data_IF_257786178915
#
_entry.id   IF_257786178915
#
_cell.length_a   1.000
_cell.length_b   1.000
_cell.length_c   1.000
_cell.angle_alpha   90.00
_cell.angle_beta   90.00
_cell.angle_gamma   90.00
#
_symmetry.space_group_name_H-M   'P 1'
#
loop_
_entity.id
_entity.type
_entity.pdbx_description
1 polymer ?
#
# COMPACT_ATOMS: atom_id res chain seq x y z
N UNK A 1 -20.03 30.77 5.86
CA UNK A 1 -19.17 30.74 4.63
C UNK A 1 -18.95 29.25 4.46
N UNK A 2 -19.37 28.49 3.28
CA UNK A 2 -19.22 27.18 3.06
C UNK A 2 -17.73 27.54 2.33
N UNK A 3 -16.87 26.24 3.06
CA UNK A 3 -15.40 26.06 2.81
C UNK A 3 -15.75 25.12 1.29
N UNK A 4 -15.31 26.02 0.36
CA UNK A 4 -15.11 25.58 -0.64
C UNK A 4 -14.42 23.95 -0.78
N UNK A 5 -15.27 22.46 -1.23
CA UNK A 5 -14.07 21.71 -0.52
C UNK A 5 -12.69 21.45 -1.28
N UNK A 6 -11.67 21.92 -0.22
CA UNK A 6 -10.71 21.73 -1.60
C UNK A 6 -9.88 20.27 -2.62
N UNK A 7 -10.46 20.83 -3.80
CA UNK A 7 -9.94 19.65 -4.71
C UNK A 7 -8.72 19.25 -4.64
N UNK A 8 -8.78 17.86 -3.91
CA UNK A 8 -7.77 16.74 -4.11
C UNK A 8 -6.51 16.66 -5.12
N UNK A 9 -5.37 16.99 -4.90
CA UNK A 9 -5.16 17.21 -6.79
C UNK A 9 -4.65 15.49 -6.99
N UNK A 10 -4.73 14.82 -6.02
CA UNK A 10 -4.69 13.20 -6.78
C UNK A 10 -5.59 12.31 -6.98
N UNK A 11 -6.80 13.20 -6.76
CA UNK A 11 -8.13 12.26 -7.01
C UNK A 11 -8.31 12.42 -9.33
N UNK A 12 -7.63 13.56 -9.58
CA UNK A 12 -7.71 14.18 -11.22
C UNK A 12 -6.58 13.18 -11.63
N UNK A 13 -5.42 13.58 -10.83
CA UNK A 13 -4.17 13.25 -11.50
C UNK A 13 -4.04 11.92 -11.91
N UNK A 14 -4.31 10.87 -10.51
CA UNK A 14 -3.97 9.25 -10.94
C UNK A 14 -5.21 8.89 -11.52
N UNK A 15 -6.53 9.65 -11.89
CA UNK A 15 -7.52 8.85 -13.00
C UNK A 15 -6.69 9.32 -14.14
N UNK A 16 -5.91 10.31 -14.99
CA UNK A 16 -5.66 10.75 -15.81
C UNK A 16 -4.63 10.11 -16.85
N UNK A 17 -4.96 9.55 -18.14
CA UNK A 17 -4.41 9.03 -19.06
C UNK A 17 -2.77 9.57 -19.20
N UNK A 18 -2.49 10.61 -19.11
CA UNK A 18 -1.39 11.01 -18.79
C UNK A 18 -0.73 10.51 -17.70
N UNK A 19 -0.91 10.68 -16.85
CA UNK A 19 -0.55 10.26 -15.33
C UNK A 19 -0.08 8.03 -15.10
N UNK A 20 -0.73 7.89 -16.48
CA UNK A 20 -0.52 6.30 -16.37
C UNK A 20 0.51 5.95 -17.70
N UNK A 21 0.64 6.99 -18.43
CA UNK A 21 1.51 7.27 -19.45
C UNK A 21 3.13 7.07 -18.98
N UNK A 22 3.16 8.30 -18.18
CA UNK A 22 3.80 9.03 -17.81
C UNK A 22 4.73 7.75 -17.05
N UNK A 23 3.78 6.50 -15.48
CA UNK A 23 4.62 5.93 -14.97
C UNK A 23 4.52 4.30 -15.70
N UNK A 24 3.88 4.16 -16.79
CA UNK A 24 3.93 3.14 -17.01
C UNK A 24 5.07 2.03 -17.40
N UNK A 25 6.47 2.94 -17.68
CA UNK A 25 7.34 2.54 -17.91
C UNK A 25 8.21 1.86 -16.18
N UNK A 26 7.41 2.17 -15.56
CA UNK A 26 7.76 1.08 -14.25
C UNK A 26 7.75 -0.35 -14.50
N UNK A 27 9.23 -0.98 -14.26
CA UNK A 27 9.61 -2.11 -14.85
C UNK A 27 8.46 -3.56 -14.45
N UNK A 28 7.90 -4.02 -15.06
CA UNK A 28 6.91 -4.88 -14.34
C UNK A 28 8.00 -5.91 -13.51
N UNK A 29 8.63 -6.10 -13.83
CA UNK A 29 10.14 -7.18 -13.96
C UNK A 29 10.50 -6.66 -12.10
N UNK A 30 10.74 -5.54 -11.93
CA UNK A 30 11.34 -5.00 -10.95
C UNK A 30 10.26 -4.96 -9.39
N UNK A 31 8.93 -4.99 -9.73
CA UNK A 31 7.60 -4.98 -9.36
C UNK A 31 7.58 -6.31 -8.63
N UNK A 32 7.90 -7.45 -9.82
CA UNK A 32 7.71 -8.73 -9.11
C UNK A 32 8.91 -9.33 -8.76
N UNK A 33 10.18 -9.22 -9.15
CA UNK A 33 11.67 -9.40 -8.36
C UNK A 33 11.54 -9.11 -6.88
N UNK A 34 11.10 -7.79 -6.62
CA UNK A 34 10.18 -6.92 -5.28
C UNK A 34 9.07 -8.10 -4.58
N UNK A 35 8.58 -8.72 -5.13
CA UNK A 35 7.16 -8.74 -4.01
C UNK A 35 7.49 -10.48 -3.93
N UNK A 36 8.25 -11.32 -4.87
CA UNK A 36 8.81 -12.29 -4.65
C UNK A 36 9.72 -12.33 -3.50
N UNK A 37 11.04 -11.20 -3.43
CA UNK A 37 11.85 -11.02 -1.97
C UNK A 37 11.00 -10.52 -0.40
N UNK A 38 9.85 -10.14 -0.97
CA UNK A 38 9.22 -9.70 0.66
C UNK A 38 8.36 -10.72 0.52
N UNK A 39 7.84 -11.57 0.07
CA UNK A 39 7.21 -12.75 0.48
C UNK A 39 8.16 -14.05 0.91
N UNK A 40 9.00 -13.93 0.39
CA UNK A 40 10.11 -15.10 0.77
C UNK A 40 10.89 -14.69 2.12
N UNK A 41 10.69 -13.43 2.14
CA UNK A 41 10.91 -12.71 3.80
C UNK A 41 9.64 -12.82 4.62
N UNK A 42 8.84 -12.33 4.50
CA UNK A 42 7.34 -12.91 5.53
C UNK A 42 6.92 -14.04 5.54
N UNK A 43 7.29 -15.22 4.57
CA UNK A 43 6.78 -16.27 4.91
C UNK A 43 5.08 -16.70 5.22
N UNK A 44 4.21 -15.83 4.69
CA UNK A 44 3.27 -15.97 4.54
C UNK A 44 2.61 -17.60 4.53
N UNK A 45 1.50 -17.54 5.18
CA UNK A 45 0.58 -19.03 5.21
C UNK A 45 -0.19 -19.01 3.73
N UNK A 46 0.27 -20.01 2.93
CA UNK A 46 -0.61 -20.70 1.97
C UNK A 46 -1.69 -19.48 1.66
N UNK A 47 -3.06 -19.49 2.24
CA UNK A 47 -3.92 -19.56 2.81
C UNK A 47 -4.26 -17.62 3.37
N UNK A 48 -3.28 -17.35 3.59
CA UNK A 48 -3.20 -15.78 3.99
C UNK A 48 -3.90 -14.89 3.17
N UNK A 49 -4.71 -13.97 3.84
CA UNK A 49 -5.71 -12.80 3.20
C UNK A 49 -4.88 -11.90 3.30
N UNK A 50 -4.69 -11.08 2.13
CA UNK A 50 -3.95 -10.10 1.71
C UNK A 50 -4.88 -8.77 1.09
N UNK A 51 -4.19 -7.44 1.45
CA UNK A 51 -4.89 -5.97 0.63
C UNK A 51 -3.52 -5.50 0.75
N UNK A 52 -3.79 -4.76 -0.84
CA UNK A 52 -3.04 -3.87 -1.65
C UNK A 52 -4.06 -3.04 -1.51
N UNK A 53 -3.49 -1.39 -0.57
CA UNK A 53 -3.89 -0.39 -0.61
C UNK A 53 -3.34 0.63 -1.55
N UNK A 54 -4.50 1.21 -2.34
CA UNK A 54 -4.09 2.11 -3.28
C UNK A 54 -3.37 1.06 -4.39
N UNK A 55 -3.85 0.26 -4.22
CA UNK A 55 -3.55 -0.88 -5.54
C UNK A 55 -3.13 0.01 -7.21
N UNK A 56 -3.79 0.45 -7.45
CA UNK A 56 -3.90 1.58 -8.55
C UNK A 56 -4.36 0.34 -9.81
N UNK A 57 -3.73 0.22 -10.79
CA UNK A 57 -4.29 -0.79 -11.64
C UNK A 57 -4.14 -2.81 -11.18
N UNK A 58 -3.42 -2.94 -10.07
CA UNK A 58 -3.80 -4.09 -9.40
C UNK A 58 -2.44 -4.59 -9.81
N UNK A 59 -1.28 -4.07 -10.27
CA UNK A 59 0.03 -5.13 -10.65
C UNK A 59 0.08 -5.55 -9.04
N UNK A 60 0.83 -5.08 -8.35
CA UNK A 60 1.15 -6.17 -7.24
C UNK A 60 -0.30 -7.02 -6.50
N UNK A 61 -1.47 -6.31 -6.69
CA UNK A 61 -2.54 -7.31 -6.27
C UNK A 61 -2.80 -8.66 -7.00
N UNK A 62 -2.27 -8.32 -8.73
CA UNK A 62 -1.87 -9.50 -9.38
C UNK A 62 -1.14 -10.79 -9.40
N UNK A 63 0.21 -9.82 -8.76
CA UNK A 63 1.52 -10.67 -8.42
C UNK A 63 1.11 -12.14 -6.97
N UNK A 64 0.64 -11.18 -6.21
CA UNK A 64 0.48 -11.89 -5.02
C UNK A 64 -0.81 -12.68 -5.52
N UNK A 65 -1.74 -12.71 -5.97
CA UNK A 65 -2.80 -13.39 -6.36
C UNK A 65 -2.24 -15.02 -7.54
N UNK A 66 -1.66 -14.70 -8.18
CA UNK A 66 -0.52 -15.78 -9.03
C UNK A 66 0.55 -16.66 -7.91
N UNK A 67 0.63 -16.09 -6.73
CA UNK A 67 1.78 -16.83 -5.83
C UNK A 67 0.75 -17.78 -4.89
N UNK A 68 -0.89 -17.48 -5.47
CA UNK A 68 -1.36 -18.30 -4.56
C UNK A 68 -2.51 -17.58 -2.93
N UNK A 69 -2.35 -16.56 -3.63
CA UNK A 69 -3.03 -15.54 -1.64
C UNK A 69 -4.18 -15.29 -2.16
N UNK A 70 -5.25 -15.11 -0.92
CA UNK A 70 -6.07 -14.23 -1.53
C UNK A 70 -6.48 -12.71 -0.93
N UNK A 71 -6.24 -12.04 -2.25
CA UNK A 71 -6.21 -10.84 -2.69
C UNK A 71 -7.19 -9.78 -2.64
N UNK A 72 -7.03 -9.11 -2.21
CA UNK A 72 -8.49 -7.48 -2.03
C UNK A 72 -6.97 -6.36 -2.93
N UNK A 73 -7.32 -5.57 -3.93
CA UNK A 73 -7.17 -4.36 -4.08
C UNK A 73 -8.02 -3.11 -4.29
N UNK A 74 -7.61 -2.34 -3.33
CA UNK A 74 -8.63 -1.26 -3.77
C UNK A 74 -7.71 0.13 -3.76
N UNK A 75 -8.58 1.24 -4.55
CA UNK A 75 -7.82 2.26 -4.92
C UNK A 75 -8.99 3.25 -4.65
N UNK A 76 -8.40 4.77 -4.97
CA UNK A 76 -9.15 5.83 -5.37
C UNK A 76 -9.93 5.91 -6.29
N UNK A 77 -8.90 5.66 -7.45
CA UNK A 77 -9.29 5.91 -8.92
C UNK A 77 -9.97 4.77 -9.49
N UNK A 78 -11.37 5.54 -9.74
CA UNK A 78 -12.40 4.30 -10.21
C UNK A 78 -11.83 4.21 -12.02
N UNK A 79 -11.36 4.35 -12.34
CA UNK A 79 -10.41 4.15 -14.03
C UNK A 79 -9.27 3.09 -13.61
N UNK A 80 -8.48 3.33 -12.29
CA UNK A 80 -7.70 2.30 -12.51
C UNK A 80 -8.11 0.95 -11.69
N UNK A 81 -9.42 0.78 -10.85
CA UNK A 81 -10.04 -0.62 -10.82
C UNK A 81 -10.65 -0.95 -11.66
N UNK A 82 -11.25 -0.17 -12.47
CA UNK A 82 -12.17 -0.49 -13.54
C UNK A 82 -10.99 -1.93 -14.65
N UNK A 83 -9.56 -0.98 -14.91
CA UNK A 83 -9.05 -0.90 -15.70
C UNK A 83 -8.35 -2.53 -14.75
N UNK A 84 -8.04 -3.06 -13.93
CA UNK A 84 -7.78 -3.76 -13.16
C UNK A 84 -8.34 -4.92 -13.38
N UNK A 85 -9.94 -4.74 -13.06
CA UNK A 85 -10.95 -5.78 -13.11
C UNK A 85 -10.90 -6.41 -14.84
N UNK A 86 -10.87 -5.53 -15.79
CA UNK A 86 -10.81 -5.83 -17.22
C UNK A 86 -9.37 -6.70 -17.61
N UNK A 87 -8.38 -6.57 -17.24
CA UNK A 87 -7.39 -7.34 -17.34
C UNK A 87 -6.93 -8.45 -16.48
N UNK A 88 -7.40 -8.54 -15.07
CA UNK A 88 -7.76 -9.57 -14.65
C UNK A 88 -8.95 -11.25 -15.22
N UNK A 89 -9.80 -10.23 -16.18
CA UNK A 89 -10.74 -11.13 -16.77
C UNK A 89 -9.89 -11.92 -17.96
N UNK A 90 -9.21 -11.03 -18.78
CA UNK A 90 -8.39 -11.07 -20.15
C UNK A 90 -7.63 -12.21 -20.46
N UNK A 91 -6.82 -12.00 -18.45
CA UNK A 91 -5.43 -12.80 -18.55
C UNK A 91 -5.84 -14.10 -17.86
N UNK A 92 -7.06 -14.51 -17.72
CA UNK A 92 -7.27 -15.71 -16.86
C UNK A 92 -6.96 -15.43 -15.01
N UNK A 93 -6.61 -14.56 -14.83
CA UNK A 93 -5.43 -14.44 -13.67
C UNK A 93 -6.36 -14.63 -12.32
N UNK A 94 -7.60 -14.97 -13.03
CA UNK A 94 -8.83 -14.91 -11.61
C UNK A 94 -9.65 -16.07 -12.11
N UNK A 95 -9.24 -17.16 -12.37
CA UNK A 95 -9.57 -18.29 -12.83
C UNK A 95 -10.30 -19.33 -11.11
N UNK A 96 -9.32 -18.73 -10.26
CA UNK A 96 -9.50 -18.50 -8.82
C UNK A 96 -10.04 -17.74 -8.07
N UNK A 97 -11.58 -17.61 -7.55
CA UNK A 97 -11.86 -16.67 -6.55
C UNK A 97 -10.90 -16.03 -5.88
N UNK A 98 -9.86 -15.60 -5.98
CA UNK A 98 -8.84 -15.52 -4.74
C UNK A 98 -8.53 -13.73 -5.39
N UNK A 99 -8.90 -12.86 -5.97
CA UNK A 99 -8.65 -11.88 -6.34
C UNK A 99 -9.80 -10.82 -6.63
N UNK A 100 -10.02 -9.88 -5.99
CA UNK A 100 -11.10 -9.02 -5.62
C UNK A 100 -10.76 -7.50 -6.08
N UNK A 101 -11.45 -6.74 -6.64
CA UNK A 101 -10.74 -4.92 -6.31
C UNK A 101 -12.19 -4.17 -6.39
N UNK A 102 -11.82 -3.09 -5.46
CA UNK A 102 -12.79 -2.37 -5.03
C UNK A 102 -12.51 -0.62 -5.31
N UNK A 103 -13.21 0.77 -5.58
CA UNK A 103 -12.89 1.48 -5.45
C UNK A 103 -13.34 2.28 -3.63
N UNK A 104 -12.52 2.48 -3.42
CA UNK A 104 -12.23 2.58 -2.12
C UNK A 104 -11.22 3.87 -1.49
N UNK A 105 -11.71 4.63 -0.63
CA UNK A 105 -10.81 5.86 -0.06
C UNK A 105 -10.10 5.23 1.28
N UNK A 106 -8.97 5.00 1.51
CA UNK A 106 -7.94 4.35 2.62
C UNK A 106 -8.10 5.04 3.95
N UNK A 107 -8.88 6.93 3.80
CA UNK A 107 -9.10 6.98 4.86
C UNK A 107 -10.29 6.73 5.56
N UNK A 108 -11.54 5.79 5.18
CA UNK A 108 -12.31 5.22 5.86
C UNK A 108 -12.41 3.88 6.17
N UNK A 109 -12.63 3.51 6.71
CA UNK A 109 -13.22 2.16 7.62
C UNK A 109 -13.24 0.94 6.56
N UNK A 110 -12.79 -0.19 6.03
CA UNK A 110 -13.10 -0.75 4.68
C UNK A 110 -13.53 -2.45 5.41
N UNK A 111 -12.54 -2.64 6.54
CA UNK A 111 -12.91 -4.55 7.08
C UNK A 111 -11.99 -4.01 8.55
N UNK A 112 -12.51 -5.09 9.25
CA UNK A 112 -12.41 -4.90 10.56
C UNK A 112 -11.68 -6.78 10.71
N UNK A 113 -10.63 -6.40 11.31
CA UNK A 113 -9.34 -7.92 11.81
C UNK A 113 -10.04 -9.08 10.87
N UNK A 114 -9.42 -8.54 9.52
CA UNK A 114 -10.03 -9.54 8.45
C UNK A 114 -8.67 -10.02 7.49
N UNK A 115 -7.39 -9.04 7.65
CA UNK A 115 -6.36 -9.58 6.86
C UNK A 115 -5.18 -9.84 7.38
N UNK A 116 -4.74 -10.72 6.87
CA UNK A 116 -3.06 -11.06 7.75
C UNK A 116 -1.57 -10.04 7.13
N UNK A 117 -2.21 -9.97 6.38
CA UNK A 117 -1.04 -9.02 5.57
C UNK A 117 -1.62 -7.60 4.95
N UNK A 118 -1.42 -6.53 5.30
CA UNK A 118 -1.62 -5.01 4.41
C UNK A 118 -0.48 -4.18 3.68
N UNK A 119 -0.32 -4.02 2.34
CA UNK A 119 0.60 -3.77 1.67
C UNK A 119 0.45 -2.03 1.07
N UNK A 120 1.07 -1.65 1.47
CA UNK A 120 0.66 0.00 0.92
C UNK A 120 2.24 0.58 -0.20
N UNK A 121 2.41 -0.33 -1.67
CA UNK A 121 3.69 0.00 -2.14
C UNK A 121 3.71 1.51 -3.03
N UNK A 122 4.84 1.65 -3.13
CA UNK A 122 5.77 2.74 -4.24
C UNK A 122 5.45 4.11 -4.16
N UNK A 123 5.24 4.92 -3.00
CA UNK A 123 5.24 5.90 -2.21
C UNK A 123 3.62 6.14 -2.45
N UNK A 124 2.85 5.40 -2.57
CA UNK A 124 1.04 5.55 -2.44
C UNK A 124 0.28 6.24 -0.83
N UNK A 125 1.39 6.65 -0.52
CA UNK A 125 1.08 7.61 0.87
C UNK A 125 1.61 8.88 1.05
N UNK A 126 1.02 9.44 1.65
CA UNK A 126 1.36 10.98 2.10
C UNK A 126 1.27 12.28 0.88
N UNK A 127 -0.47 11.92 0.51
CA UNK A 127 -1.18 12.89 -0.67
C UNK A 127 -1.79 13.76 0.71
N UNK A 128 -2.18 13.62 1.42
CA UNK A 128 -3.38 14.45 2.17
C UNK A 128 -2.61 15.53 2.49
N UNK A 129 -3.59 16.21 2.95
CA UNK A 129 -3.68 17.78 3.30
C UNK A 129 -3.03 18.20 4.55
N UNK A 130 -3.26 16.80 5.95
CA UNK A 130 -3.23 17.61 6.68
C UNK A 130 -2.52 16.29 7.74
N UNK A 131 -1.86 16.25 8.76
CA UNK A 131 -1.23 14.55 9.19
C UNK A 131 -2.54 13.84 10.10
N UNK A 132 -3.73 14.68 10.04
CA UNK A 132 -4.89 13.92 11.06
C UNK A 132 -5.26 12.95 9.97
N UNK A 133 -5.37 13.01 8.62
CA UNK A 133 -6.08 12.53 7.69
C UNK A 133 -4.78 11.08 7.03
N UNK A 134 -3.66 11.40 7.28
CA UNK A 134 -2.27 10.78 7.41
C UNK A 134 -2.69 9.31 8.45
N UNK A 135 -3.21 9.72 9.67
CA UNK A 135 -3.08 8.88 10.70
C UNK A 135 -4.70 8.11 11.15
N UNK A 136 -5.98 8.94 9.89
CA UNK A 136 -6.85 8.19 9.88
C UNK A 136 -6.96 7.23 8.76
N UNK A 137 -5.49 7.21 7.86
CA UNK A 137 -5.57 6.34 7.15
C UNK A 137 -4.56 5.09 7.76
N UNK A 138 -3.56 5.13 8.23
CA UNK A 138 -3.12 4.51 8.95
C UNK A 138 -3.70 3.50 10.10
N UNK A 139 -4.66 4.28 10.59
CA UNK A 139 -6.00 3.68 11.68
C UNK A 139 -6.31 2.76 10.76
N UNK A 140 -7.18 3.01 10.00
CA UNK A 140 -8.00 2.01 8.85
C UNK A 140 -7.36 0.95 8.84
N UNK A 141 -6.35 1.00 8.23
CA UNK A 141 -5.33 -0.28 7.98
C UNK A 141 -4.88 -1.25 9.14
N UNK A 142 -4.36 -0.30 10.43
CA UNK A 142 -4.46 -1.01 11.00
C UNK A 142 -5.47 -1.73 11.81
N UNK A 143 -6.80 -1.18 11.97
CA UNK A 143 -7.70 -1.70 11.79
C UNK A 143 -8.60 -3.00 11.24
N UNK A 144 -7.99 -3.03 9.72
CA UNK A 144 -8.38 -4.01 8.90
C UNK A 144 -7.74 -5.41 9.33
N UNK A 145 -6.38 -5.25 9.64
CA UNK A 145 -5.39 -6.35 9.66
C UNK A 145 -5.84 -6.87 11.27
N UNK A 146 -6.29 -8.52 11.28
CA UNK A 146 -5.75 -9.23 12.54
C UNK A 146 -5.00 -8.48 13.50
N UNK A 147 -5.12 -9.09 14.98
CA UNK A 147 -4.03 -9.50 15.84
C UNK A 147 -3.19 -10.35 15.32
N UNK A 148 -1.68 -10.13 15.43
CA UNK A 148 -0.93 -10.28 15.11
C UNK A 148 -0.11 -9.97 13.53
N UNK A 149 -1.60 -9.03 12.67
CA UNK A 149 -1.02 -9.01 11.11
C UNK A 149 0.34 -8.30 11.19
N UNK A 150 0.09 -8.76 9.46
CA UNK A 150 1.59 -7.35 9.13
C UNK A 150 1.35 -6.31 8.43
N UNK A 151 1.50 -5.20 8.91
CA UNK A 151 1.98 -4.26 7.50
C UNK A 151 2.87 -3.96 6.79
N UNK A 152 2.82 -3.49 5.65
CA UNK A 152 4.49 -3.35 5.20
C UNK A 152 4.03 -2.24 3.92
N UNK A 153 4.94 -0.90 4.56
CA UNK A 153 4.71 0.21 3.50
C UNK A 153 5.71 0.78 3.16
N UNK A 154 5.55 0.48 1.41
CA UNK A 154 7.11 1.57 0.90
C UNK A 154 6.74 2.78 0.34
N UNK A 155 7.86 3.50 1.29
CA UNK A 155 7.48 4.72 0.65
C UNK A 155 9.44 5.55 0.62
N UNK A 156 9.13 6.80 0.17
CA UNK A 156 10.18 7.79 -0.45
C UNK A 156 11.13 7.74 0.91
N UNK A 157 12.61 7.94 1.26
CA UNK A 157 13.26 7.91 2.07
C UNK A 157 13.93 9.38 2.07
N UNK A 158 12.90 10.28 2.95
CA UNK A 158 13.22 11.86 2.93
C UNK A 158 14.24 12.48 2.77
N UNK A 159 15.47 12.13 3.30
CA UNK A 159 16.64 12.41 3.43
C UNK A 159 17.58 12.26 2.45
N UNK A 160 17.33 11.09 1.55
CA UNK A 160 17.72 10.89 0.47
C UNK A 160 17.47 11.40 -0.94
N UNK A 161 15.98 11.12 -0.66
CA UNK A 161 15.36 12.21 -1.84
C UNK A 161 15.87 13.92 -1.72
N UNK A 162 16.42 14.14 -0.92
CA UNK A 162 16.74 16.15 -0.26
C UNK A 162 18.07 16.25 -0.84
N UNK A 163 18.99 14.69 -0.77
CA UNK A 163 20.56 15.03 -0.85
C UNK A 163 20.09 14.63 -2.58
N UNK A 164 19.63 14.37 -3.19
CA UNK A 164 19.61 13.56 -4.59
C UNK A 164 18.41 14.19 -5.53
N UNK A 165 17.79 15.48 -5.02
CA UNK A 165 16.66 15.93 -6.31
C UNK A 165 17.10 16.39 -7.17
N UNK A 166 16.38 15.46 -8.20
CA UNK A 166 16.39 16.25 -9.62
C UNK A 166 15.48 17.70 -9.77
N UNK A 167 15.80 19.26 -9.90
CA UNK A 167 15.40 19.94 -10.35
C UNK A 167 14.41 19.75 -10.96
N UNK A 168 14.70 19.74 -12.56
CA UNK A 168 14.06 20.05 -13.58
C UNK A 168 14.47 18.80 -14.79
N UNK A 169 13.67 18.18 -15.35
CA UNK A 169 13.42 16.75 -16.49
C UNK A 169 12.81 16.98 -17.41
N UNK A 170 12.96 16.28 -18.55
CA UNK A 170 11.95 16.65 -19.56
C UNK A 170 11.99 15.06 -19.82
N UNK A 171 11.12 14.66 -20.30
CA UNK A 171 10.33 12.93 -20.66
C UNK A 171 9.72 13.48 -21.95
N UNK A 172 9.97 12.49 -22.86
CA UNK A 172 9.10 11.72 -24.19
C UNK A 172 8.64 10.40 -23.87
N UNK A 173 7.14 10.47 -24.02
CA UNK A 173 6.74 8.82 -23.40
C UNK A 173 5.41 8.97 -24.98
N UNK A 174 5.88 8.07 -25.66
CA UNK A 174 4.76 7.61 -26.75
C UNK A 174 3.79 8.90 -27.11
N UNK A 175 4.85 9.92 -27.39
CA UNK A 175 4.59 11.39 -28.49
C UNK A 175 4.44 12.41 -27.65
N UNK A 176 4.00 12.23 -26.42
CA UNK A 176 3.65 12.79 -25.09
C UNK A 176 5.19 13.73 -24.73
N UNK A 177 5.24 15.07 -24.49
CA UNK A 177 5.87 15.79 -23.89
C UNK A 177 5.79 16.32 -22.49
N UNK A 178 6.60 15.44 -21.06
CA UNK A 178 6.64 15.79 -19.92
C UNK A 178 7.48 16.84 -19.50
N UNK A 179 7.38 18.42 -18.93
CA UNK A 179 8.41 18.93 -18.54
C UNK A 179 8.06 19.05 -17.27
N UNK A 180 8.72 18.33 -16.17
CA UNK A 180 9.05 17.97 -14.90
C UNK A 180 10.08 19.36 -14.06
N UNK A 181 9.18 19.53 -13.18
CA UNK A 181 10.09 20.67 -12.19
C UNK A 181 9.34 20.07 -10.84
N UNK A 182 11.00 19.95 -9.97
CA UNK A 182 10.70 19.31 -8.63
C UNK A 182 11.36 20.05 -7.37
N UNK A 183 10.89 20.51 -6.37
CA UNK A 183 11.17 21.48 -5.34
C UNK A 183 10.64 20.65 -3.87
N UNK A 184 10.87 21.37 -2.94
CA UNK A 184 10.32 20.80 -1.67
C UNK A 184 10.17 22.25 -0.65
N UNK A 185 9.90 21.80 0.28
CA UNK A 185 9.84 22.85 1.82
C UNK A 185 10.10 22.20 2.64
N UNK A 186 9.68 22.17 4.00
CA UNK A 186 9.79 21.92 5.68
C UNK A 186 9.58 20.61 5.85
N UNK A 187 8.09 20.72 4.75
CA UNK A 187 6.98 19.56 5.09
C UNK A 187 6.73 18.79 4.18
N UNK A 188 7.29 19.14 3.12
CA UNK A 188 6.36 18.73 1.68
C UNK A 188 7.28 18.66 0.35
N UNK A 189 7.20 17.44 -0.94
CA UNK A 189 7.97 17.15 -1.89
C UNK A 189 6.91 17.75 -3.04
N UNK A 190 7.17 18.59 -4.20
CA UNK A 190 6.33 19.04 -4.83
C UNK A 190 6.96 18.67 -6.14
N UNK A 191 6.26 18.21 -7.29
CA UNK A 191 6.42 17.80 -8.21
C UNK A 191 5.50 18.53 -9.00
N UNK A 192 5.58 19.56 -10.32
CA UNK A 192 5.06 20.03 -10.80
C UNK A 192 5.40 19.19 -12.50
N UNK A 193 4.19 19.05 -13.06
CA UNK A 193 4.47 18.05 -14.41
C UNK A 193 3.15 19.10 -15.53
N UNK A 194 4.14 19.58 -16.53
CA UNK A 194 3.51 20.42 -17.43
C UNK A 194 3.38 19.02 -18.74
N UNK A 195 1.81 19.17 -19.31
CA UNK A 195 2.40 18.05 -20.33
C UNK A 195 1.31 18.87 -21.94
N UNK A 196 2.53 18.49 -22.26
CA UNK A 196 2.46 19.08 -24.02
C UNK A 196 1.70 17.56 -25.10
N UNK A 197 0.51 17.04 -25.37
CA UNK A 197 0.21 16.14 -26.44
C UNK A 197 -0.59 16.95 -27.46
N UNK A 198 -0.76 15.91 -28.46
CA UNK A 198 -1.02 16.31 -29.85
C UNK A 198 -2.81 16.21 -29.50
N UNK A 199 -3.12 15.74 -28.59
CA UNK A 199 -4.54 16.28 -28.06
C UNK A 199 -5.33 16.83 -27.10
N UNK A 200 -4.20 17.75 -27.06
CA UNK A 200 -4.25 18.97 -26.34
C UNK A 200 -4.58 20.41 -26.54
N UNK A 201 -5.59 20.96 -26.48
CA UNK A 201 -5.47 22.59 -27.34
C UNK A 201 -4.59 23.41 -26.52
N UNK A 202 -4.51 23.41 -25.23
CA UNK A 202 -3.53 23.80 -24.19
C UNK A 202 -2.54 22.90 -23.36
N UNK A 203 -1.67 23.55 -23.12
CA UNK A 203 -0.39 22.32 -22.33
C UNK A 203 -1.22 21.91 -21.02
N UNK A 204 -1.69 20.59 -20.51
CA UNK A 204 -2.36 20.40 -19.13
C UNK A 204 -1.30 20.47 -18.07
N UNK A 205 -1.34 20.85 -16.42
CA UNK A 205 -0.69 20.98 -15.45
C UNK A 205 -1.28 20.35 -14.18
N UNK A 206 -0.27 19.82 -13.78
CA UNK A 206 -0.89 18.68 -12.66
C UNK A 206 0.50 19.36 -11.59
N UNK A 207 0.41 19.61 -10.15
CA UNK A 207 0.85 19.14 -9.31
C UNK A 207 1.19 18.16 -7.91
N UNK A 208 1.82 17.27 -7.85
CA UNK A 208 1.99 16.39 -6.90
C UNK A 208 2.29 16.53 -5.77
N UNK A 209 2.30 16.47 -4.52
CA UNK A 209 2.68 16.90 -3.27
C UNK A 209 2.78 16.06 -2.04
N UNK A 210 3.84 15.37 -1.93
CA UNK A 210 4.35 14.33 -1.00
C UNK A 210 4.47 15.45 0.14
N UNK A 211 3.95 14.68 1.28
CA UNK A 211 4.54 14.78 2.81
C UNK A 211 5.83 14.17 3.11
N UNK A 212 6.80 15.00 3.80
CA UNK A 212 7.94 14.51 4.19
C UNK A 212 7.58 13.71 5.43
N UNK A 213 7.53 12.18 5.68
CA UNK A 213 7.52 11.52 6.55
C UNK A 213 8.98 10.86 6.99
N UNK A 214 9.55 11.10 7.90
CA UNK A 214 10.58 10.15 8.07
C UNK A 214 10.39 8.55 9.34
N UNK A 215 10.95 7.51 9.43
CA UNK A 215 11.05 6.45 10.03
C UNK A 215 10.57 6.85 11.63
N UNK A 216 10.61 7.63 11.74
CA UNK A 216 9.87 8.83 13.64
C UNK A 216 8.89 8.95 13.15
N UNK A 217 8.63 9.63 12.48
CA UNK A 217 7.10 10.10 11.91
C UNK A 217 6.13 8.77 11.83
N UNK A 218 6.77 8.24 10.95
CA UNK A 218 6.03 6.37 10.66
C UNK A 218 5.95 5.31 11.92
N UNK A 219 6.91 5.58 13.00
CA UNK A 219 7.22 4.97 14.14
C UNK A 219 5.99 5.28 15.16
N UNK A 220 5.51 7.08 15.23
CA UNK A 220 4.70 7.19 16.06
C UNK A 220 3.35 6.89 15.72
N UNK A 221 3.00 7.35 14.41
CA UNK A 221 1.80 6.71 13.55
C UNK A 221 1.20 5.41 14.30
N UNK A 222 2.48 4.97 13.77
CA UNK A 222 2.09 3.11 13.88
C UNK A 222 2.03 2.64 15.30
N UNK A 223 2.38 3.13 16.12
CA UNK A 223 2.69 2.91 17.38
C UNK A 223 1.36 3.51 18.22
N UNK A 224 0.51 4.81 17.71
CA UNK A 224 -1.04 4.89 17.91
C UNK A 224 -1.79 4.14 17.64
N UNK A 225 -1.73 2.96 16.88
CA UNK A 225 -2.11 1.91 16.56
C UNK A 225 -2.22 0.88 16.64
N UNK A 226 -0.77 0.81 18.06
CA UNK A 226 -0.98 -0.39 18.25
C UNK A 226 -0.05 -1.51 17.79
N UNK A 227 0.63 -0.71 16.86
CA UNK A 227 1.80 -1.59 15.47
C UNK A 227 2.72 -1.38 15.81
N UNK A 228 3.69 -2.34 15.91
CA UNK A 228 5.48 -2.57 16.07
C UNK A 228 5.90 -2.18 14.94
N UNK A 229 7.14 -1.54 14.69
CA UNK A 229 8.13 -1.80 13.57
C UNK A 229 8.63 -2.99 13.83
N UNK A 230 8.93 -3.86 13.26
CA UNK A 230 9.97 -5.04 12.97
C UNK A 230 10.97 -4.79 12.68
N UNK A 231 10.79 -4.46 11.00
CA UNK A 231 12.12 -4.70 9.94
C UNK A 231 11.89 -3.06 9.16
N UNK A 232 13.04 -2.88 9.08
CA UNK A 232 13.30 -1.32 7.71
C UNK A 232 14.40 -1.51 6.73
N UNK A 233 13.79 -1.40 5.42
CA UNK A 233 14.36 -1.64 4.37
C UNK A 233 15.28 -0.47 3.81
N UNK A 234 16.13 -0.33 2.75
CA UNK A 234 16.35 0.85 2.24
C UNK A 234 16.02 0.59 0.67
N UNK A 235 15.80 -0.39 0.19
CA UNK A 235 15.84 -0.64 -1.18
C UNK A 235 14.65 -1.62 -1.38
N UNK A 236 14.51 -1.98 -3.15
CA UNK A 236 13.33 -2.97 -3.06
C UNK A 236 14.54 -4.28 -3.62
N UNK A 237 15.56 -4.57 -3.60
CA UNK A 237 16.34 -5.71 -2.45
C UNK A 237 16.62 -6.26 -1.33
N UNK A 238 15.19 -5.06 -0.28
CA UNK A 238 15.49 -5.92 1.35
C UNK A 238 16.82 -5.44 1.47
N UNK A 239 17.60 -4.65 1.12
CA UNK A 239 18.88 -4.20 1.83
C UNK A 239 18.82 -3.62 3.16
N UNK A 240 19.61 -3.34 4.38
CA UNK A 240 19.41 -2.48 5.12
C UNK A 240 19.10 -0.93 4.63
N UNK A 241 18.32 -0.09 5.80
CA UNK A 241 18.09 1.08 5.88
C UNK A 241 19.42 2.09 6.00
N UNK A 242 19.36 2.91 5.19
CA UNK A 242 20.16 4.07 5.71
C UNK A 242 19.80 5.15 5.65
N UNK A 243 19.62 6.14 6.58
CA UNK A 243 18.86 7.52 6.30
C UNK A 243 19.09 8.75 4.88
N UNK A 244 20.55 8.35 4.59
CA UNK A 244 21.23 9.19 3.36
C UNK A 244 21.30 8.58 1.98
N UNK A 245 21.87 7.23 2.49
CA UNK A 245 22.54 6.49 1.23
C UNK A 245 21.76 5.19 0.32
N UNK A 246 20.29 4.93 1.22
CA UNK A 246 19.00 4.41 0.27
C UNK A 246 18.03 5.01 0.30
N UNK A 247 17.50 4.72 -1.09
CA UNK A 247 16.31 5.65 -1.73
C UNK A 247 15.12 5.32 -1.18
N UNK A 248 15.00 4.49 -0.38
CA UNK A 248 13.27 3.88 -0.01
C UNK A 248 13.65 3.96 1.69
N UNK A 249 12.55 3.72 1.94
CA UNK A 249 12.19 3.73 3.11
C UNK A 249 10.54 2.31 3.78
N UNK A 250 11.38 1.65 3.51
CA UNK A 250 10.52 0.44 3.71
C UNK A 250 10.28 -0.34 4.95
N UNK A 251 8.85 -0.35 5.48
CA UNK A 251 8.86 -0.42 6.73
C UNK A 251 7.72 -1.55 7.06
N UNK A 252 8.37 -2.70 7.83
CA UNK A 252 7.26 -3.86 7.80
C UNK A 252 7.08 -3.98 9.74
N UNK A 253 5.67 -3.76 9.90
CA UNK A 253 5.28 -3.39 11.30
C UNK A 253 4.13 -4.78 11.18
N UNK A 254 4.03 -5.00 12.46
CA UNK A 254 3.18 -6.17 13.20
C UNK A 254 2.16 -5.54 14.08
N UNK A 255 0.97 -5.88 14.15
CA UNK A 255 -0.14 -5.50 14.56
C UNK A 255 0.19 -6.22 16.27
N UNK A 256 0.05 -5.46 17.26
CA UNK A 256 0.13 -6.78 18.50
C UNK A 256 -1.40 -6.96 18.93
N UNK A 257 -1.10 -8.24 19.68
CA UNK A 257 -2.44 -8.43 19.97
C UNK A 257 -3.21 -7.41 21.01
N UNK A 258 -4.44 -7.51 21.57
CA UNK A 258 -4.85 -6.79 22.59
C UNK A 258 -4.83 -7.81 24.11
N UNK A 259 -4.59 -7.41 25.12
CA UNK A 259 -4.53 -8.24 26.06
C UNK A 259 -5.46 -9.01 26.32
N UNK A 260 -6.71 -8.77 26.13
CA UNK A 260 -8.16 -9.87 25.86
C UNK A 260 -8.02 -10.31 24.72
N UNK A 261 -8.11 -10.31 23.69
CA UNK A 261 -7.37 -11.22 22.67
C UNK A 261 -6.82 -12.65 23.14
N UNK A 262 -5.48 -12.31 23.91
CA UNK A 262 -5.08 -13.66 24.53
C UNK A 262 -5.71 -14.27 25.45
N UNK A 263 -6.70 -14.10 26.17
CA UNK A 263 -7.55 -14.44 27.33
C UNK A 263 -8.73 -15.29 26.40
N UNK A 264 -9.45 -14.71 24.79
CA UNK A 264 -9.86 -15.63 24.24
C UNK A 264 -9.29 -17.12 23.69
N UNK A 265 -8.16 -16.53 23.19
CA UNK A 265 -7.70 -17.49 23.11
C UNK A 265 -7.43 -18.93 23.93
N UNK A 266 -6.99 -18.60 24.87
CA UNK A 266 -6.55 -19.51 26.19
C UNK A 266 -7.67 -20.23 26.35
N UNK A 267 -9.05 -19.15 26.57
CA UNK A 267 -10.35 -20.02 26.93
C UNK A 267 -10.84 -20.89 25.61
N UNK A 268 -10.51 -20.89 24.46
CA UNK A 268 -11.22 -21.60 23.17
C UNK A 268 -10.17 -22.95 23.33
N UNK A 269 -8.94 -22.43 23.83
CA UNK A 269 -8.12 -23.50 23.91
C UNK A 269 -8.05 -24.75 25.24
N UNK A 270 -8.39 -24.33 26.26
CA UNK A 270 -9.16 -24.98 27.16
C UNK A 270 -10.64 -25.78 27.12
N UNK A 271 -11.58 -25.42 26.63
CA UNK A 271 -12.71 -25.59 26.24
C UNK A 271 -12.24 -26.56 25.00
N UNK A 272 -11.44 -26.86 24.08
CA UNK A 272 -11.43 -27.73 23.18
C UNK A 272 -10.20 -29.01 23.86
N UNK A 273 -10.14 -28.94 24.72
CA UNK A 273 -9.34 -29.51 25.98
C UNK A 273 -10.14 -30.68 26.67
N UNK A 274 -11.21 -29.82 26.98
CA UNK A 274 -12.43 -30.72 28.27
C UNK A 274 -13.13 -31.75 27.33
N UNK A 275 -13.26 -31.00 26.03
CA UNK A 275 -14.40 -31.98 25.22
C UNK A 275 -12.95 -32.87 24.57
N UNK A 276 -12.12 -32.96 24.57
CA UNK A 276 -11.31 -34.42 23.79
C UNK A 276 -10.77 -35.16 24.88
N UNK A 277 -10.91 -35.01 26.02
CA UNK A 277 -10.74 -36.33 27.04
C UNK A 277 -11.87 -36.82 27.83
N UNK A 278 -13.36 -37.00 27.14
CA UNK A 278 -14.65 -37.85 27.27
C UNK A 278 -15.06 -38.35 27.02
N UNK A 279 -13.93 -39.40 25.97
CA UNK A 279 -14.75 -40.32 25.30
C UNK A 279 -13.87 -41.45 25.63
N UNK A 280 -13.73 -42.33 26.45
CA UNK A 280 -13.62 -43.73 27.15
C UNK A 280 -14.46 -44.37 27.91
N UNK A 281 -16.02 -44.67 27.64
CA UNK A 281 -16.47 -45.86 28.19
C UNK A 281 -16.56 -47.04 27.50
N UNK A 282 -15.96 -47.71 28.05
CA UNK A 282 -15.82 -49.22 27.35
C UNK A 282 -17.21 -49.58 27.13
N UNK A 283 -17.47 -51.01 26.28
CA UNK A 283 -18.57 -51.70 26.33
C UNK A 283 -18.64 -52.93 27.49
N UNK A 284 -19.47 -53.05 28.52
CA UNK A 284 -19.40 -54.20 28.68
C UNK A 284 -20.97 -54.37 29.09
N UNK A 285 -21.47 -55.54 28.19
CA UNK A 285 -22.40 -56.88 27.95
C UNK A 285 -23.46 -56.20 27.03
#
# INVERSE_FOLDING_TARGET
MTQAARKEWFRDWFSSPFYHRLYFEHDEREAEEFIHKLVNFLQPKPDARMVDVACGRGRHSCMLAKLGFDVTGFDLSFESIDYAMQFVQKDSIGESDNLSFYQHDMRYPFWVNYFDYAFNFFTSFGYFATRREHDDAIRTIATSLKPGGIFVIDYLNTHYVEDHLVHNELKNVAGTSYQIRRWDDETRFYKKIIIHDASLVVPEEHTERVAKFSLGDFTDMLSFQNMQVLEVFGDHNLSPYDIRKTPRLIIVAKKKARLWDEQESNHSGEEKRLYSDGRKTDPLT
#
